data_IF_882019303947
#
_entry.id   IF_882019303947
#
_cell.length_a   1.000
_cell.length_b   1.000
_cell.length_c   1.000
_cell.angle_alpha   90.00
_cell.angle_beta   90.00
_cell.angle_gamma   90.00
#
_symmetry.space_group_name_H-M   'P 1'
#
loop_
_entity.id
_entity.type
_entity.pdbx_description
1 polymer ?
#
# COMPACT_ATOMS: atom_id res chain seq x y z
N UNK A 1 -8.61 22.31 -64.95
CA UNK A 1 -7.81 21.52 -66.00
C UNK A 1 -7.19 20.08 -65.35
N UNK A 2 -7.68 18.72 -65.52
CA UNK A 2 -6.89 17.86 -66.34
C UNK A 2 -5.45 17.28 -66.36
N UNK A 3 -5.27 15.97 -66.13
CA UNK A 3 -5.80 14.95 -66.73
C UNK A 3 -4.61 13.91 -65.70
N UNK A 4 -4.89 12.70 -64.99
CA UNK A 4 -4.97 11.23 -66.05
C UNK A 4 -3.73 10.84 -66.02
N UNK A 5 -3.43 9.82 -65.63
CA UNK A 5 -3.04 8.38 -66.32
C UNK A 5 -2.67 7.33 -65.43
N UNK A 6 -3.21 6.48 -64.32
CA UNK A 6 -3.25 5.19 -64.38
C UNK A 6 -2.17 4.19 -65.49
N UNK A 7 -2.00 3.29 -64.58
CA UNK A 7 -1.27 2.12 -65.64
C UNK A 7 -1.33 0.54 -64.68
N UNK A 8 -1.87 0.02 -64.44
CA UNK A 8 -1.73 -1.26 -64.29
C UNK A 8 -0.69 -2.30 -64.63
N UNK A 9 -0.17 -3.21 -64.08
CA UNK A 9 0.21 -4.29 -64.87
C UNK A 9 0.32 -5.39 -64.31
N UNK A 10 -0.39 -6.44 -63.88
CA UNK A 10 -0.64 -8.23 -63.66
C UNK A 10 0.60 -8.63 -64.41
N UNK A 11 0.90 -9.75 -63.83
CA UNK A 11 1.12 -10.95 -63.86
C UNK A 11 2.28 -11.52 -63.60
N UNK A 12 1.80 -12.93 -62.71
CA UNK A 12 1.92 -14.28 -62.96
C UNK A 12 3.10 -15.29 -63.32
N UNK A 13 3.05 -16.13 -62.61
CA UNK A 13 3.98 -17.46 -62.73
C UNK A 13 3.89 -18.21 -61.84
N UNK A 14 3.80 -19.57 -62.03
CA UNK A 14 3.60 -20.60 -61.02
C UNK A 14 4.87 -21.33 -61.23
N UNK A 15 5.48 -22.43 -60.49
CA UNK A 15 5.25 -23.37 -60.75
C UNK A 15 6.35 -24.45 -59.37
N UNK A 16 5.38 -25.34 -59.63
CA UNK A 16 5.96 -27.00 -59.06
C UNK A 16 7.47 -26.67 -58.70
N UNK A 17 7.92 -27.71 -57.57
CA UNK A 17 8.81 -28.95 -57.65
C UNK A 17 8.96 -29.68 -56.44
N UNK A 18 8.61 -30.26 -55.67
CA UNK A 18 8.88 -31.66 -55.06
C UNK A 18 9.85 -32.26 -54.11
N UNK A 19 9.65 -32.53 -52.90
CA UNK A 19 10.40 -33.60 -52.50
C UNK A 19 11.80 -33.82 -51.83
N UNK A 20 12.18 -34.16 -50.89
CA UNK A 20 12.90 -35.32 -50.96
C UNK A 20 13.45 -35.19 -49.14
N UNK A 21 12.50 -36.28 -48.17
CA UNK A 21 13.32 -37.00 -47.04
C UNK A 21 14.60 -37.34 -47.18
N UNK A 22 14.98 -37.10 -45.95
CA UNK A 22 16.10 -37.60 -45.58
C UNK A 22 16.45 -37.67 -44.40
N UNK A 23 15.72 -38.72 -43.48
CA UNK A 23 16.37 -39.29 -42.06
C UNK A 23 18.07 -39.32 -42.18
N UNK A 24 18.34 -38.80 -40.85
CA UNK A 24 19.73 -39.31 -40.10
C UNK A 24 19.44 -39.11 -38.68
N UNK A 25 19.40 -39.79 -38.05
CA UNK A 25 20.35 -40.63 -36.74
C UNK A 25 21.12 -39.63 -35.85
N UNK A 26 20.70 -39.62 -34.53
CA UNK A 26 20.86 -39.16 -33.44
C UNK A 26 22.72 -40.15 -32.95
N UNK A 27 23.34 -39.46 -32.39
CA UNK A 27 24.44 -40.14 -31.79
C UNK A 27 23.89 -40.06 -30.16
N UNK A 28 23.54 -40.61 -29.28
CA UNK A 28 24.21 -40.90 -27.95
C UNK A 28 25.34 -40.29 -27.85
N UNK A 29 25.91 -39.49 -26.72
CA UNK A 29 27.09 -39.24 -26.15
C UNK A 29 26.83 -39.15 -24.68
N UNK A 30 27.00 -39.87 -23.77
CA UNK A 30 27.13 -39.98 -22.07
C UNK A 30 28.06 -38.93 -22.03
N UNK A 31 28.66 -37.80 -21.27
CA UNK A 31 29.41 -37.67 -20.58
C UNK A 31 28.86 -36.89 -19.18
N UNK A 32 28.90 -38.00 -17.94
CA UNK A 32 28.79 -37.60 -16.62
C UNK A 32 30.21 -36.56 -16.50
N UNK A 33 29.65 -35.48 -15.94
CA UNK A 33 30.40 -33.93 -15.44
C UNK A 33 29.92 -34.29 -14.01
N UNK A 34 31.30 -34.93 -13.16
CA UNK A 34 31.10 -34.76 -11.41
C UNK A 34 30.83 -33.22 -11.40
N UNK A 35 29.67 -32.86 -10.69
CA UNK A 35 29.63 -32.36 -9.29
C UNK A 35 30.38 -32.31 -8.19
N UNK A 36 31.45 -31.00 -8.21
CA UNK A 36 31.86 -31.28 -6.78
C UNK A 36 31.62 -31.12 -5.73
N UNK A 37 31.92 -32.54 -4.87
CA UNK A 37 31.56 -32.02 -3.72
C UNK A 37 31.35 -31.54 -2.54
N UNK A 38 30.27 -30.83 -2.08
CA UNK A 38 30.50 -29.69 -1.29
C UNK A 38 31.49 -29.46 0.07
N UNK A 39 31.73 -28.06 0.44
CA UNK A 39 32.05 -27.82 1.83
C UNK A 39 31.08 -27.66 2.28
N UNK A 40 31.12 -28.10 3.32
CA UNK A 40 29.94 -27.77 4.29
C UNK A 40 30.07 -26.74 5.34
N UNK A 41 29.23 -25.60 4.91
CA UNK A 41 29.16 -24.31 5.47
C UNK A 41 28.94 -24.97 7.36
N UNK A 42 29.15 -24.85 7.88
CA UNK A 42 29.14 -24.85 9.57
C UNK A 42 29.05 -23.48 9.68
N UNK A 43 28.51 -22.51 9.63
CA UNK A 43 27.65 -21.15 9.72
C UNK A 43 26.90 -21.45 10.85
N UNK A 44 27.48 -21.48 12.26
CA UNK A 44 27.08 -20.88 13.58
C UNK A 44 26.43 -19.67 13.35
N UNK A 45 24.89 -19.54 13.99
CA UNK A 45 23.91 -18.61 14.18
C UNK A 45 25.36 -17.55 15.44
N UNK A 46 25.43 -16.42 14.78
CA UNK A 46 25.89 -15.52 16.08
C UNK A 46 25.11 -15.57 17.40
N UNK A 47 25.64 -16.18 18.33
CA UNK A 47 25.07 -15.47 19.95
C UNK A 47 24.84 -14.43 19.78
N UNK A 48 23.62 -13.73 19.84
CA UNK A 48 23.71 -12.32 20.37
C UNK A 48 23.94 -12.66 21.84
N UNK A 49 25.10 -11.65 22.51
CA UNK A 49 25.50 -11.69 23.68
C UNK A 49 24.52 -10.98 24.08
N UNK A 50 24.55 -11.31 25.79
CA UNK A 50 23.54 -10.71 26.42
C UNK A 50 23.66 -9.33 26.51
N UNK A 51 22.42 -8.37 27.13
CA UNK A 51 22.93 -7.42 26.93
C UNK A 51 23.41 -6.82 28.17
N UNK A 52 24.53 -5.85 28.28
CA UNK A 52 25.69 -5.59 29.46
C UNK A 52 24.14 -5.24 30.58
N UNK A 53 24.74 -5.46 32.19
CA UNK A 53 23.80 -5.36 33.15
C UNK A 53 24.64 -4.19 33.08
N UNK A 54 24.29 -2.81 33.33
CA UNK A 54 24.08 -1.78 33.77
C UNK A 54 24.14 -0.77 32.46
N UNK A 55 22.93 -0.15 31.64
CA UNK A 55 22.78 1.01 31.39
C UNK A 55 21.96 1.46 31.92
N UNK A 56 22.22 2.71 33.11
CA UNK A 56 21.50 3.67 33.65
C UNK A 56 20.99 4.51 33.17
N UNK A 57 20.07 4.44 32.55
CA UNK A 57 18.96 5.53 31.30
C UNK A 57 19.34 7.19 31.84
N UNK A 58 19.47 7.80 31.61
CA UNK A 58 19.97 9.10 32.55
C UNK A 58 17.88 9.60 32.39
N UNK A 59 18.17 9.81 34.07
CA UNK A 59 16.80 10.23 34.44
C UNK A 59 16.58 12.21 33.94
N UNK A 60 15.88 12.52 32.98
CA UNK A 60 15.77 14.00 32.48
C UNK A 60 14.66 14.04 33.72
N UNK A 61 15.37 15.16 34.89
CA UNK A 61 14.53 15.32 35.59
C UNK A 61 13.51 16.72 35.54
N UNK A 62 12.64 16.40 33.76
CA UNK A 62 12.22 17.44 33.44
C UNK A 62 10.79 17.13 32.70
N UNK A 63 10.84 15.66 32.84
CA UNK A 63 9.22 15.32 31.87
C UNK A 63 8.31 15.23 32.92
N UNK A 64 8.01 16.65 33.25
CA UNK A 64 6.35 17.01 33.82
C UNK A 64 5.61 16.47 32.57
N UNK A 65 4.79 15.63 32.80
CA UNK A 65 3.12 15.21 32.01
C UNK A 65 2.46 17.14 32.05
N UNK A 66 1.97 17.89 31.25
CA UNK A 66 1.03 18.83 31.39
C UNK A 66 -0.04 18.52 32.13
N UNK A 67 -0.73 18.77 33.22
CA UNK A 67 -1.55 18.50 34.30
C UNK A 67 -3.09 18.55 33.77
N UNK A 68 -3.09 18.65 32.41
CA UNK A 68 -4.00 18.29 31.52
C UNK A 68 -4.16 16.94 31.44
N UNK A 69 -3.51 15.78 31.91
CA UNK A 69 -3.77 14.23 31.44
C UNK A 69 -3.57 13.83 32.41
N UNK A 70 -4.67 14.22 33.54
CA UNK A 70 -5.30 13.53 34.38
C UNK A 70 -6.51 12.53 34.10
N UNK A 71 -6.21 11.46 33.87
CA UNK A 71 -7.41 10.31 33.60
C UNK A 71 -8.32 10.15 34.90
N UNK A 72 -9.79 10.52 34.82
CA UNK A 72 -10.33 10.65 36.13
C UNK A 72 -10.92 9.18 36.18
N UNK A 73 -10.83 8.55 37.06
CA UNK A 73 -10.88 6.87 37.10
C UNK A 73 -12.37 7.07 37.43
N UNK A 74 -12.97 8.06 37.32
CA UNK A 74 -15.00 7.95 37.99
C UNK A 74 -15.43 8.21 36.51
N UNK A 75 -16.36 7.01 36.25
CA UNK A 75 -17.32 6.84 35.10
C UNK A 75 -18.28 7.82 35.16
N UNK A 76 -17.59 9.24 34.29
CA UNK A 76 -19.16 10.30 34.08
C UNK A 76 -18.77 10.26 32.36
N UNK A 77 -19.77 9.81 31.40
CA UNK A 77 -19.66 10.50 29.92
C UNK A 77 -19.36 11.47 29.96
N UNK A 78 -17.80 11.33 29.19
CA UNK A 78 -16.93 12.34 28.57
C UNK A 78 -17.47 12.46 27.26
N UNK A 79 -17.77 14.04 27.12
CA UNK A 79 -18.04 14.10 25.31
C UNK A 79 -17.01 14.35 24.65
N UNK A 80 -17.66 13.57 23.56
CA UNK A 80 -17.04 13.09 22.13
C UNK A 80 -16.09 14.58 22.11
N UNK A 81 -14.15 13.54 22.29
CA UNK A 81 -13.20 14.47 22.15
C UNK A 81 -13.11 13.63 20.34
N UNK A 82 -13.09 15.37 19.76
CA UNK A 82 -12.95 14.62 18.54
C UNK A 82 -11.16 14.75 18.25
N UNK A 83 -10.98 13.37 17.52
CA UNK A 83 -9.46 12.93 17.49
C UNK A 83 -8.83 13.27 16.52
N UNK A 84 -9.66 14.01 15.57
CA UNK A 84 -9.53 14.45 14.11
C UNK A 84 -8.33 15.78 13.79
N UNK A 85 -8.18 16.17 15.38
CA UNK A 85 -6.65 17.48 15.47
C UNK A 85 -6.05 16.81 15.99
N UNK A 86 -5.72 15.45 16.44
CA UNK A 86 -4.56 14.63 17.27
C UNK A 86 -3.62 14.06 16.15
N UNK A 87 -2.86 14.96 16.18
CA UNK A 87 -1.17 14.40 15.12
C UNK A 87 -0.70 13.82 16.01
N UNK A 88 -0.76 11.97 15.37
CA UNK A 88 0.22 10.78 16.15
C UNK A 88 1.43 11.46 16.15
N UNK A 89 2.01 12.16 15.21
CA UNK A 89 3.03 13.02 15.16
C UNK A 89 3.68 13.64 16.18
N UNK A 90 2.90 13.76 17.59
CA UNK A 90 3.34 14.64 18.40
C UNK A 90 3.79 13.68 19.71
N UNK A 91 3.35 11.70 19.83
CA UNK A 91 3.62 11.35 20.24
C UNK A 91 5.02 10.47 19.93
N UNK A 92 6.03 10.54 20.48
CA UNK A 92 7.33 10.42 20.80
C UNK A 92 7.38 9.14 19.38
N UNK A 93 8.31 9.11 17.66
CA UNK A 93 8.79 8.13 17.28
C UNK A 93 8.54 7.62 16.65
N UNK A 94 7.72 6.88 15.73
CA UNK A 94 8.11 5.81 14.85
C UNK A 94 7.21 6.48 13.34
N UNK A 95 6.81 7.72 13.11
CA UNK A 95 5.86 8.03 11.80
C UNK A 95 7.10 7.74 10.70
N UNK A 96 6.44 7.15 9.53
CA UNK A 96 7.44 7.37 8.24
C UNK A 96 7.43 9.30 8.03
N UNK A 97 8.20 9.84 7.03
CA UNK A 97 8.13 10.81 6.43
C UNK A 97 6.74 11.32 5.61
N UNK A 98 5.80 12.26 6.13
CA UNK A 98 4.11 12.76 5.92
C UNK A 98 4.75 13.39 4.47
N UNK A 99 5.89 13.42 3.81
CA UNK A 99 5.95 14.66 2.79
C UNK A 99 4.97 16.19 3.02
N UNK A 100 4.56 16.17 4.46
CA UNK A 100 4.02 17.77 4.26
C UNK A 100 5.36 18.65 4.40
N UNK A 101 5.26 20.08 3.57
CA UNK A 101 5.52 21.30 3.84
C UNK A 101 5.64 22.11 4.88
N UNK A 102 7.10 22.03 5.79
CA UNK A 102 7.42 22.54 6.85
C UNK A 102 7.74 24.13 6.80
N UNK A 103 8.89 24.32 6.35
CA UNK A 103 9.46 25.59 6.15
C UNK A 103 10.68 25.70 4.89
N UNK A 104 11.24 26.35 4.77
CA UNK A 104 12.95 26.44 3.81
C UNK A 104 14.02 25.80 4.50
N UNK A 105 13.82 25.38 6.11
CA UNK A 105 15.46 24.97 6.64
C UNK A 105 15.25 23.20 6.33
N UNK A 106 16.33 22.79 5.59
CA UNK A 106 16.42 21.65 5.60
C UNK A 106 16.52 20.55 6.81
N UNK A 107 17.02 21.37 7.85
CA UNK A 107 16.66 20.33 9.13
C UNK A 107 15.65 19.98 9.86
N UNK A 108 14.67 20.95 8.69
CA UNK A 108 13.23 20.55 9.41
C UNK A 108 12.42 19.08 9.21
N UNK A 109 13.33 18.56 7.86
CA UNK A 109 13.42 17.20 7.01
C UNK A 109 13.92 15.83 7.40
N UNK A 110 14.56 15.82 8.70
CA UNK A 110 15.81 15.06 8.91
C UNK A 110 14.96 13.78 9.13
N UNK A 111 13.42 13.42 8.70
CA UNK A 111 13.17 12.19 8.74
C UNK A 111 13.21 11.58 7.03
N UNK A 112 12.97 12.70 6.45
CA UNK A 112 13.56 12.26 5.02
C UNK A 112 14.58 12.01 4.63
N UNK A 113 15.60 12.77 5.01
CA UNK A 113 17.01 12.47 4.77
C UNK A 113 17.96 11.59 5.51
N UNK A 114 17.48 11.30 6.79
CA UNK A 114 17.62 9.93 7.56
C UNK A 114 17.55 8.58 6.73
N UNK A 115 15.84 8.74 6.05
CA UNK A 115 15.80 7.24 5.81
C UNK A 115 16.51 7.36 3.61
N UNK A 116 17.52 8.36 3.47
CA UNK A 116 18.33 8.62 2.11
C UNK A 116 19.04 6.72 1.41
N UNK A 117 18.10 6.17 0.83
CA UNK A 117 18.67 4.98 0.51
C UNK A 117 19.76 5.75 -1.09
N UNK A 118 20.16 6.19 -1.41
CA UNK A 118 21.06 6.93 -2.37
C UNK A 118 21.88 8.39 -1.69
N UNK A 119 22.98 8.13 -2.21
CA UNK A 119 23.45 9.42 -1.42
C UNK A 119 22.91 11.12 -2.59
N UNK A 120 22.65 11.81 -1.61
CA UNK A 120 22.01 12.79 -1.96
C UNK A 120 23.22 13.94 -1.99
N UNK A 121 22.94 15.49 -1.75
CA UNK A 121 23.84 16.64 -0.92
C UNK A 121 22.76 18.01 -0.92
N UNK A 122 23.04 18.53 -0.79
CA UNK A 122 21.72 19.91 -0.39
C UNK A 122 21.04 20.33 -1.50
N UNK A 123 21.79 20.11 -2.47
CA UNK A 123 21.06 20.85 -4.04
C UNK A 123 20.00 20.19 -4.10
N UNK A 124 20.31 18.66 -3.77
CA UNK A 124 18.71 17.45 -3.96
C UNK A 124 17.74 18.17 -2.72
N UNK A 125 18.02 18.12 -2.11
CA UNK A 125 17.37 18.43 -0.83
C UNK A 125 16.74 19.63 -0.97
N UNK A 126 17.45 20.59 -1.48
CA UNK A 126 16.36 22.23 -1.72
C UNK A 126 15.76 21.77 -2.66
N UNK A 127 15.35 21.45 -3.94
CA UNK A 127 15.00 20.68 -4.96
C UNK A 127 13.79 20.22 -4.16
N UNK A 128 13.48 19.06 -3.50
CA UNK A 128 12.85 18.29 -2.75
C UNK A 128 12.07 19.27 -2.08
N UNK A 129 12.94 20.07 -1.31
CA UNK A 129 11.97 20.80 -0.03
C UNK A 129 10.80 21.89 -1.16
N UNK A 130 11.61 22.91 -1.99
CA UNK A 130 10.79 23.44 -3.18
C UNK A 130 9.61 22.90 -3.63
N UNK A 131 10.14 21.40 -3.92
CA UNK A 131 8.67 20.58 -4.35
C UNK A 131 7.99 20.70 -3.60
N UNK A 132 8.19 20.40 -1.96
CA UNK A 132 6.96 19.90 -1.36
C UNK A 132 6.25 21.03 -1.09
N UNK A 133 7.04 22.40 -1.02
CA UNK A 133 6.59 23.68 -1.17
C UNK A 133 5.53 24.40 -1.79
N UNK A 134 6.24 24.20 -3.14
CA UNK A 134 4.86 24.13 -4.28
C UNK A 134 3.73 23.18 -4.80
N UNK A 135 3.92 21.60 -4.16
CA UNK A 135 2.73 21.31 -3.93
C UNK A 135 1.88 21.43 -2.96
N UNK A 136 2.39 22.09 -1.81
CA UNK A 136 1.44 22.27 -0.74
C UNK A 136 0.51 23.59 -0.81
N UNK A 137 1.44 24.66 -1.73
CA UNK A 137 0.44 25.65 -2.07
C UNK A 137 -0.32 25.40 -3.18
N UNK A 138 -0.49 24.53 -3.58
CA UNK A 138 -0.94 24.36 -5.39
C UNK A 138 -0.24 24.70 -6.35
N UNK A 139 0.76 25.09 -6.47
CA UNK A 139 1.40 26.05 -7.78
C UNK A 139 2.29 24.93 -8.33
N UNK A 140 1.83 25.01 -9.70
CA UNK A 140 2.54 24.43 -10.72
C UNK A 140 2.74 22.75 -10.68
N UNK A 141 1.96 22.43 -10.01
CA UNK A 141 2.09 20.15 -9.67
C UNK A 141 2.59 19.95 -10.77
N UNK A 142 2.57 19.96 -12.16
CA UNK A 142 2.99 19.20 -12.97
C UNK A 142 4.50 19.22 -13.04
N UNK A 143 5.29 20.67 -12.39
CA UNK A 143 6.52 20.81 -12.64
C UNK A 143 7.61 19.98 -11.36
N UNK A 144 6.60 20.01 -9.94
CA UNK A 144 6.77 19.71 -9.12
C UNK A 144 6.67 17.77 -8.73
N UNK A 145 5.51 17.66 -9.10
CA UNK A 145 5.10 16.09 -9.25
C UNK A 145 5.11 15.76 -10.31
N UNK A 146 5.27 14.00 -10.26
CA UNK A 146 4.69 12.84 -11.57
C UNK A 146 3.32 12.87 -11.42
N UNK A 147 2.19 13.82 -11.87
CA UNK A 147 1.01 13.84 -11.40
C UNK A 147 0.51 12.45 -11.56
N UNK A 148 0.31 11.78 -12.91
CA UNK A 148 -0.07 10.74 -13.49
C UNK A 148 0.43 9.37 -12.90
N UNK A 149 1.98 9.47 -12.22
CA UNK A 149 2.27 8.56 -11.09
C UNK A 149 1.79 8.89 -9.69
N UNK A 150 1.35 10.12 -8.88
CA UNK A 150 0.89 10.19 -7.91
C UNK A 150 -0.87 9.82 -7.84
N UNK A 151 -1.51 10.22 -8.33
CA UNK A 151 -3.16 10.39 -8.80
C UNK A 151 -3.11 8.40 -9.01
N UNK A 152 -2.22 7.68 -9.69
CA UNK A 152 -2.27 6.54 -9.87
C UNK A 152 -1.95 5.11 -8.38
N UNK A 153 -0.58 5.81 -7.13
CA UNK A 153 -0.67 5.72 -6.59
C UNK A 153 -1.93 6.02 -5.27
N UNK A 154 -2.58 7.60 -5.58
CA UNK A 154 -3.99 7.33 -4.49
C UNK A 154 -4.89 6.25 -4.89
N UNK A 155 -5.04 6.21 -6.53
CA UNK A 155 -6.14 5.39 -6.75
C UNK A 155 -6.19 3.62 -6.03
N UNK A 156 -4.97 3.22 -6.23
CA UNK A 156 -4.63 2.12 -5.42
C UNK A 156 -4.60 2.18 -4.32
N UNK A 157 -4.13 2.97 -3.32
CA UNK A 157 -4.05 2.81 -1.61
C UNK A 157 -5.21 2.95 -1.46
N UNK A 158 -6.29 4.17 -1.78
CA UNK A 158 -7.32 4.42 -1.55
C UNK A 158 -8.55 2.82 -1.73
N UNK A 159 -8.47 2.26 -2.91
CA UNK A 159 -9.10 0.98 -3.39
C UNK A 159 -9.10 -0.08 -2.24
N UNK A 160 -7.65 -0.30 -2.23
CA UNK A 160 -6.92 -1.45 -1.16
C UNK A 160 -6.81 -0.85 0.60
N UNK A 161 -7.02 0.66 0.89
CA UNK A 161 -7.21 0.76 2.14
C UNK A 161 -6.35 0.01 3.12
N UNK A 162 -4.92 1.26 2.65
CA UNK A 162 -3.65 0.65 3.12
C UNK A 162 -2.95 1.78 4.04
N UNK A 163 -3.48 1.64 5.49
CA UNK A 163 -3.31 2.52 6.44
C UNK A 163 -1.41 2.53 6.67
N UNK A 164 -0.74 1.56 6.50
CA UNK A 164 0.47 1.30 6.56
C UNK A 164 0.91 1.99 5.13
N UNK A 165 0.53 3.04 4.48
CA UNK A 165 1.33 3.59 3.28
C UNK A 165 1.39 5.69 3.59
N UNK A 166 1.43 5.71 2.89
CA UNK A 166 1.95 7.46 3.08
C UNK A 166 0.24 7.67 3.33
N UNK A 167 -0.60 7.64 2.45
CA UNK A 167 -2.01 7.79 2.19
C UNK A 167 -2.83 7.47 3.73
N UNK A 168 -1.82 6.24 4.57
CA UNK A 168 -2.47 6.23 5.72
C UNK A 168 -2.29 6.59 6.86
N UNK A 169 -2.34 5.89 7.98
CA UNK A 169 -2.10 6.50 9.10
C UNK A 169 -0.35 6.96 9.39
N UNK A 170 0.73 5.89 9.47
CA UNK A 170 1.91 5.89 9.50
C UNK A 170 2.89 6.53 8.60
N UNK A 171 2.55 6.59 7.03
CA UNK A 171 3.60 7.02 6.45
C UNK A 171 4.70 6.21 5.46
N UNK A 172 4.33 5.00 5.67
CA UNK A 172 5.34 4.07 5.70
C UNK A 172 5.07 3.46 4.39
N UNK A 173 5.86 2.92 3.77
CA UNK A 173 5.91 1.62 2.30
C UNK A 173 5.63 2.46 1.44
N UNK A 174 6.47 3.20 1.49
CA UNK A 174 7.17 3.79 -0.04
C UNK A 174 8.30 4.61 -0.10
N UNK A 175 8.85 4.83 -1.06
CA UNK A 175 10.42 5.57 -2.00
C UNK A 175 9.82 6.71 -2.32
N UNK A 176 10.05 8.26 -2.11
CA UNK A 176 10.43 9.05 -2.57
C UNK A 176 11.15 9.28 -3.42
N UNK A 177 11.04 9.16 -5.36
CA UNK A 177 11.84 9.36 -6.11
C UNK A 177 12.19 10.61 -5.94
N UNK A 178 13.09 11.82 -6.26
CA UNK A 178 13.39 12.71 -7.12
C UNK A 178 13.82 12.60 -8.08
N UNK A 179 13.47 13.08 -9.58
CA UNK A 179 13.84 13.24 -10.73
C UNK A 179 14.17 14.96 -11.15
N UNK A 180 15.44 15.44 -11.32
CA UNK A 180 15.00 16.89 -12.04
C UNK A 180 14.01 18.07 -11.69
N UNK A 181 14.07 17.74 -10.50
CA UNK A 181 12.73 18.71 -9.45
C UNK A 181 11.18 17.90 -9.17
N UNK A 182 11.32 16.64 -9.74
CA UNK A 182 9.60 16.52 -9.75
C UNK A 182 9.92 15.33 -9.04
N UNK A 183 9.05 15.04 -8.24
CA UNK A 183 8.97 14.13 -7.10
C UNK A 183 7.65 12.72 -7.45
N UNK A 184 7.95 11.42 -7.32
CA UNK A 184 7.32 10.16 -7.52
C UNK A 184 7.33 9.23 -6.47
N UNK A 185 6.32 8.60 -6.19
CA UNK A 185 6.08 7.65 -5.57
C UNK A 185 6.26 6.38 -5.33
N UNK A 186 7.17 5.92 -5.31
CA UNK A 186 7.38 4.40 -5.41
C UNK A 186 7.06 3.61 -4.22
N UNK A 187 5.83 2.91 -4.61
CA UNK A 187 5.06 1.94 -3.33
C UNK A 187 5.55 0.60 -2.69
N UNK A 188 5.61 -0.23 -1.78
CA UNK A 188 5.69 -1.43 -1.54
C UNK A 188 5.03 -1.71 -0.19
N UNK A 189 5.13 -2.89 -0.16
CA UNK A 189 4.22 -3.72 1.08
C UNK A 189 2.79 -3.47 1.30
N UNK A 190 2.22 -4.14 0.74
CA UNK A 190 0.58 -4.27 0.61
C UNK A 190 0.02 -5.53 1.56
N UNK A 191 0.66 -6.06 2.29
CA UNK A 191 0.28 -7.50 3.54
C UNK A 191 -0.67 -6.48 4.63
N UNK A 192 -0.67 -5.21 4.80
CA UNK A 192 -1.82 -4.74 5.85
C UNK A 192 -2.72 -4.03 5.30
N UNK A 193 -3.15 -4.13 3.68
CA UNK A 193 -4.03 -3.81 3.10
C UNK A 193 -5.67 -4.04 3.45
N UNK A 194 -6.95 -3.92 3.38
CA UNK A 194 -8.30 -3.65 3.76
C UNK A 194 -8.42 -3.95 5.16
N UNK A 195 -8.17 -3.36 6.12
CA UNK A 195 -8.05 -3.18 7.44
C UNK A 195 -6.90 -4.25 8.32
N UNK A 196 -5.81 -4.75 7.28
CA UNK A 196 -4.66 -5.80 8.02
C UNK A 196 -3.89 -4.90 9.11
N UNK A 197 -4.48 -3.61 9.41
CA UNK A 197 -3.55 -3.16 10.60
C UNK A 197 -4.51 -2.74 11.47
N UNK A 198 -4.80 -3.24 12.10
CA UNK A 198 -5.73 -3.11 13.84
C UNK A 198 -4.87 -2.67 14.16
N UNK A 199 -5.19 -1.14 14.72
CA UNK A 199 -4.86 -0.57 16.42
C UNK A 199 -5.42 -1.25 17.21
N UNK A 200 -4.72 -2.27 17.60
CA UNK A 200 -4.71 -2.99 18.64
C UNK A 200 -5.45 -1.97 20.06
N UNK A 201 -6.65 -2.76 20.41
CA UNK A 201 -8.00 -1.62 21.62
C UNK A 201 -7.19 -0.91 22.57
N UNK A 202 -5.96 -0.71 22.54
CA UNK A 202 -4.93 0.08 23.64
C UNK A 202 -5.06 1.34 24.11
N UNK A 203 -6.30 2.45 23.20
CA UNK A 203 -6.34 3.85 22.84
C UNK A 203 -7.51 4.33 22.38
N UNK A 204 -8.96 3.60 22.74
CA UNK A 204 -9.91 3.71 22.28
C UNK A 204 -10.49 4.11 20.78
N UNK A 205 -9.72 3.54 20.13
CA UNK A 205 -9.70 3.48 18.68
C UNK A 205 -10.59 2.19 18.59
N UNK A 206 -12.01 2.46 18.31
CA UNK A 206 -13.07 1.49 16.88
C UNK A 206 -11.94 0.80 16.31
N UNK A 207 -11.98 -0.64 16.63
CA UNK A 207 -11.27 -1.35 15.61
C UNK A 207 -12.66 -1.00 13.89
N UNK A 208 -11.92 -0.58 13.20
CA UNK A 208 -12.46 0.13 11.61
C UNK A 208 -13.66 -1.42 11.51
N UNK A 209 -14.43 -1.62 11.75
CA UNK A 209 -15.52 -2.55 11.59
C UNK A 209 -15.19 -2.56 9.45
N UNK A 210 -15.73 -4.02 9.18
CA UNK A 210 -15.87 -4.12 7.66
C UNK A 210 -16.57 -3.11 7.17
N UNK A 211 -17.35 -2.72 7.46
CA UNK A 211 -18.30 -2.11 6.97
C UNK A 211 -17.54 -0.61 6.45
N UNK A 212 -17.05 -0.30 7.81
CA UNK A 212 -15.90 1.10 7.41
C UNK A 212 -14.93 1.29 6.33
N UNK A 213 -14.04 -0.51 6.18
CA UNK A 213 -13.31 -0.94 5.52
C UNK A 213 -13.25 -0.85 3.90
N UNK A 214 -14.79 -1.37 4.00
CA UNK A 214 -15.72 -1.41 2.42
C UNK A 214 -16.27 -0.93 2.10
N UNK A 215 -16.70 0.73 2.78
CA UNK A 215 -17.31 1.84 2.29
C UNK A 215 -16.39 3.34 3.02
N UNK A 216 -14.63 2.76 2.52
CA UNK A 216 -14.04 3.66 3.04
C UNK A 216 -13.75 5.30 2.28
N UNK A 217 -14.00 5.90 2.52
CA UNK A 217 -14.49 7.11 2.11
C UNK A 217 -13.32 7.52 0.14
N UNK A 218 -13.58 8.03 -1.07
CA UNK A 218 -12.48 7.68 -1.79
C UNK A 218 -12.26 9.43 -1.97
N UNK A 219 -13.44 10.14 -1.27
CA UNK A 219 -13.00 12.05 -1.86
C UNK A 219 -12.19 12.59 -0.41
N UNK A 220 -11.97 11.98 0.89
CA UNK A 220 -11.54 12.64 2.00
C UNK A 220 -10.60 12.89 2.09
N UNK A 221 -9.86 13.95 2.14
CA UNK A 221 -8.23 14.07 2.39
C UNK A 221 -7.77 13.13 3.63
N UNK A 222 -6.42 12.76 3.29
CA UNK A 222 -5.33 11.99 3.86
C UNK A 222 -5.05 12.98 5.73
N UNK A 223 -5.17 12.39 6.43
CA UNK A 223 -5.56 12.82 7.56
C UNK A 223 -4.56 12.62 8.34
N UNK A 224 -2.96 12.74 7.65
CA UNK A 224 -1.51 12.95 8.22
C UNK A 224 -0.67 13.48 7.58
N UNK A 225 -0.90 13.59 5.97
CA UNK A 225 -0.30 14.22 5.00
C UNK A 225 -1.20 15.06 3.96
N UNK A 226 -0.93 16.21 3.64
CA UNK A 226 -1.59 17.27 2.78
C UNK A 226 -0.64 16.82 1.32
N UNK A 227 0.14 16.07 1.40
CA UNK A 227 0.97 15.92 -0.12
C UNK A 227 0.08 15.76 -1.31
N UNK A 228 -0.85 15.40 -1.23
CA UNK A 228 -2.06 15.13 -2.37
C UNK A 228 -3.19 16.13 -2.00
N UNK A 229 -3.55 17.26 -1.31
CA UNK A 229 -4.86 17.70 -1.15
C UNK A 229 -4.82 18.44 -2.52
N UNK A 230 -4.17 19.30 -2.80
CA UNK A 230 -4.00 19.69 -4.17
C UNK A 230 -4.37 19.27 -5.25
N UNK A 231 -4.09 18.18 -5.54
CA UNK A 231 -4.90 17.04 -6.40
C UNK A 231 -6.59 16.60 -6.23
N UNK A 232 -7.02 16.69 -5.21
CA UNK A 232 -8.32 16.16 -4.53
C UNK A 232 -9.01 17.87 -4.70
N UNK A 233 -8.45 19.31 -4.39
CA UNK A 233 -9.07 19.98 -4.58
C UNK A 233 -9.16 21.14 -6.07
N UNK A 234 -8.47 20.35 -6.88
CA UNK A 234 -8.59 20.46 -8.50
C UNK A 234 -9.04 19.49 -9.41
N UNK A 235 -10.65 20.29 -9.92
CA UNK A 235 -11.33 19.21 -10.48
C UNK A 235 -10.93 18.86 -11.80
N UNK A 236 -9.98 18.49 -12.23
CA UNK A 236 -9.13 17.94 -13.27
C UNK A 236 -8.35 16.68 -12.98
N UNK A 237 -7.48 16.49 -11.96
CA UNK A 237 -7.12 15.96 -11.41
C UNK A 237 -7.76 14.98 -10.42
N UNK A 238 -8.96 15.50 -9.83
CA UNK A 238 -9.79 14.58 -9.26
C UNK A 238 -10.47 13.86 -10.29
N UNK A 239 -11.05 14.24 -10.97
CA UNK A 239 -11.68 13.52 -12.68
C UNK A 239 -11.07 12.62 -12.91
N UNK A 240 -9.47 12.77 -13.24
CA UNK A 240 -8.40 11.63 -14.02
C UNK A 240 -8.30 10.84 -12.58
N UNK A 241 -8.44 11.29 -11.03
CA UNK A 241 -8.34 10.10 -10.17
C UNK A 241 -9.33 9.21 -10.19
N UNK A 242 -10.33 9.72 -10.19
CA UNK A 242 -12.03 8.82 -10.57
C UNK A 242 -11.67 7.95 -11.52
N UNK A 243 -11.31 8.48 -13.06
CA UNK A 243 -11.07 7.47 -13.79
C UNK A 243 -10.03 6.50 -13.82
N UNK A 244 -8.91 6.64 -12.98
CA UNK A 244 -8.54 5.15 -12.25
C UNK A 244 -9.12 4.57 -11.44
N UNK A 245 -9.52 5.17 -10.19
CA UNK A 245 -10.64 3.99 -9.56
C UNK A 245 -11.82 3.74 -10.35
N UNK A 246 -12.63 4.05 -11.49
CA UNK A 246 -13.57 3.28 -12.63
C UNK A 246 -12.54 2.59 -12.83
N UNK A 247 -11.07 2.56 -13.17
CA UNK A 247 -10.72 1.62 -14.29
C UNK A 247 -10.50 0.19 -13.54
N UNK A 248 -9.99 0.47 -12.25
CA UNK A 248 -9.93 -0.97 -11.28
C UNK A 248 -10.68 -1.27 -11.04
N UNK A 249 -11.85 -0.72 -10.94
CA UNK A 249 -13.76 -1.56 -10.75
C UNK A 249 -13.70 -2.02 -11.98
N UNK A 250 -13.93 -1.11 -12.98
CA UNK A 250 -14.70 -1.89 -14.29
C UNK A 250 -14.10 -2.87 -15.01
N UNK A 251 -12.81 -2.34 -14.86
CA UNK A 251 -11.76 -3.74 -15.62
C UNK A 251 -11.24 -4.49 -14.91
N UNK A 252 -10.50 -4.42 -13.45
CA UNK A 252 -10.02 -5.26 -12.96
C UNK A 252 -11.39 -6.32 -11.64
N UNK A 253 -11.76 -5.57 -10.75
CA UNK A 253 -12.97 -6.48 -10.41
C UNK A 253 -13.91 -6.89 -11.30
N UNK A 254 -14.90 -6.30 -11.87
CA UNK A 254 -15.92 -6.35 -12.51
C UNK A 254 -16.05 -6.60 -14.05
N UNK A 255 -14.24 -6.73 -14.27
CA UNK A 255 -14.13 -7.41 -15.63
C UNK A 255 -13.27 -8.81 -15.14
N UNK A 256 -13.23 -9.52 -14.22
CA UNK A 256 -12.82 -10.39 -14.10
C UNK A 256 -11.35 -10.71 -14.02
N UNK A 257 -10.24 -9.64 -14.47
CA UNK A 257 -9.25 -9.67 -14.20
C UNK A 257 -8.51 -9.99 -12.54
N UNK A 258 -9.30 -9.50 -12.29
CA UNK A 258 -9.02 -9.59 -9.76
C UNK A 258 -9.58 -11.49 -10.34
N UNK A 259 -10.68 -11.63 -10.88
CA UNK A 259 -10.69 -13.18 -10.29
C UNK A 259 -9.79 -14.60 -11.47
N UNK A 260 -9.43 -14.04 -12.18
CA UNK A 260 -8.07 -15.02 -12.67
C UNK A 260 -7.25 -14.40 -12.66
N UNK A 261 -6.39 -13.35 -11.89
CA UNK A 261 -5.40 -13.25 -11.36
C UNK A 261 -5.59 -13.89 -9.50
N UNK A 262 -6.48 -14.14 -8.87
CA UNK A 262 -6.55 -14.78 -7.84
C UNK A 262 -6.69 -16.30 -8.06
N UNK A 263 -7.08 -17.21 -8.97
CA UNK A 263 -7.32 -18.32 -9.19
C UNK A 263 -5.97 -18.78 -9.78
N UNK A 264 -5.19 -17.74 -10.69
CA UNK A 264 -3.52 -18.31 -10.97
C UNK A 264 -3.18 -17.99 -9.96
N UNK A 265 -2.79 -17.32 -8.57
CA UNK A 265 -1.76 -17.42 -7.62
C UNK A 265 -2.53 -18.44 -6.89
N UNK A 266 -3.40 -18.73 -6.16
CA UNK A 266 -3.97 -20.28 -5.33
C UNK A 266 -3.70 -21.44 -6.30
N UNK A 267 -3.58 -21.35 -7.62
CA UNK A 267 -3.27 -22.68 -8.44
C UNK A 267 -1.74 -22.85 -8.53
N UNK A 268 -0.78 -21.64 -8.44
CA UNK A 268 1.06 -22.16 -7.97
C UNK A 268 0.86 -22.03 -6.48
N UNK A 269 0.50 -21.25 -5.46
CA UNK A 269 1.08 -21.28 -3.91
C UNK A 269 0.53 -22.59 -3.20
N UNK A 270 -0.96 -22.94 -3.21
CA UNK A 270 -2.02 -24.28 -2.49
C UNK A 270 -1.27 -24.63 -1.95
N UNK A 271 -0.67 -25.74 -2.73
CA UNK A 271 -0.35 -27.21 -2.73
C UNK A 271 1.06 -26.26 -2.18
N UNK A 272 1.89 -25.48 -2.10
CA UNK A 272 3.00 -25.04 -1.47
C UNK A 272 2.72 -25.43 0.07
N UNK A 273 1.55 -24.07 0.47
CA UNK A 273 1.42 -23.42 1.24
C UNK A 273 0.77 -24.95 1.77
N UNK A 274 0.03 -25.79 1.83
CA UNK A 274 -0.35 -26.40 2.31
C UNK A 274 0.64 -27.76 3.03
N UNK A 275 1.54 -28.01 1.80
CA UNK A 275 3.38 -28.54 2.51
C UNK A 275 4.26 -27.95 3.08
N UNK A 276 3.61 -26.21 3.51
CA UNK A 276 5.12 -26.04 4.44
C UNK A 276 4.57 -26.23 5.73
N UNK A 277 6.38 -27.02 6.11
CA UNK A 277 6.61 -27.56 7.43
C UNK A 277 6.72 -26.33 8.34
N UNK A 278 7.00 -25.09 8.21
CA UNK A 278 7.46 -23.74 8.60
C UNK A 278 6.03 -23.15 8.90
N UNK A 279 4.67 -23.13 8.21
CA UNK A 279 3.52 -22.22 8.70
C UNK A 279 3.45 -22.23 10.04
N UNK A 280 3.02 -20.73 10.16
CA UNK A 280 2.73 -20.48 11.63
C UNK A 280 1.26 -20.50 11.81
N UNK A 281 0.37 -20.61 10.72
CA UNK A 281 -1.09 -21.01 10.92
C UNK A 281 -1.35 -22.38 9.74
N UNK A 282 -2.66 -22.99 10.11
CA UNK A 282 -2.93 -23.92 9.20
C UNK A 282 -3.27 -23.57 7.79
N UNK A 283 -3.48 -24.85 6.85
CA UNK A 283 -3.86 -24.72 5.68
C UNK A 283 -5.91 -23.67 5.64
N UNK A 284 -6.54 -24.45 6.55
CA UNK A 284 -7.44 -24.24 6.89
C UNK A 284 -7.51 -22.68 6.96
N UNK A 285 -7.06 -22.48 7.81
CA UNK A 285 -7.01 -20.79 8.24
C UNK A 285 -6.31 -20.00 6.88
N UNK A 286 -5.00 -20.46 6.18
CA UNK A 286 -5.56 -20.07 4.89
C UNK A 286 -6.55 -19.72 3.63
N UNK A 287 -7.07 -20.86 3.84
CA UNK A 287 -8.31 -21.48 2.97
C UNK A 287 -9.50 -20.14 3.39
N UNK A 288 -9.68 -20.07 4.42
CA UNK A 288 -10.47 -19.02 4.93
C UNK A 288 -10.28 -17.54 4.56
N UNK A 289 -8.80 -17.56 4.57
CA UNK A 289 -8.39 -15.92 4.76
C UNK A 289 -8.55 -15.64 3.15
N UNK A 290 -8.48 -16.01 2.32
CA UNK A 290 -7.82 -15.93 1.07
C UNK A 290 -9.79 -15.97 0.45
N UNK A 291 -10.51 -16.72 0.83
CA UNK A 291 -12.02 -16.45 0.44
C UNK A 291 -12.64 -15.14 0.77
N UNK A 292 -12.25 -14.67 1.76
CA UNK A 292 -12.25 -13.72 2.67
C UNK A 292 -11.97 -12.14 2.17
N UNK A 293 -11.05 -12.44 1.99
CA UNK A 293 -9.74 -11.60 0.98
C UNK A 293 -10.75 -11.41 -0.52
N UNK A 294 -11.12 -12.44 -1.12
CA UNK A 294 -12.12 -11.81 -2.22
C UNK A 294 -13.27 -11.49 -2.17
N UNK A 295 -14.00 -11.52 -1.25
CA UNK A 295 -15.44 -11.62 -0.89
C UNK A 295 -15.06 -9.95 -0.60
N UNK A 296 -14.48 -9.41 0.46
CA UNK A 296 -13.96 -7.74 0.72
C UNK A 296 -13.61 -7.22 -0.90
N UNK A 297 -12.76 -7.76 -1.69
CA UNK A 297 -12.27 -6.91 -2.59
C UNK A 297 -13.64 -6.83 -3.37
N UNK A 298 -14.26 -7.78 -3.43
CA UNK A 298 -15.60 -7.64 -4.61
C UNK A 298 -16.81 -6.60 -4.01
N UNK A 299 -16.55 -6.56 -2.52
CA UNK A 299 -17.88 -5.45 -1.70
C UNK A 299 -17.37 -4.30 -1.87
N UNK A 300 -15.75 -4.00 -1.67
CA UNK A 300 -15.21 -3.00 -2.07
C UNK A 300 -14.94 -2.55 -3.15
N UNK A 301 -14.92 -2.78 -4.43
CA UNK A 301 -15.28 -2.97 -5.69
C UNK A 301 -16.78 -2.03 -5.67
N UNK A 302 -17.71 -3.03 -5.35
CA UNK A 302 -19.52 -2.65 -5.44
C UNK A 302 -19.47 -1.10 -4.45
N UNK A 303 -18.94 -1.33 -3.58
CA UNK A 303 -18.82 0.59 -2.54
C UNK A 303 -18.46 1.56 -3.63
N UNK A 304 -16.64 1.38 -4.22
CA UNK A 304 -16.01 2.17 -4.90
C UNK A 304 -17.18 2.53 -6.17
N UNK A 305 -17.70 2.11 -7.18
CA UNK A 305 -18.67 2.11 -7.69
C UNK A 305 -19.59 3.07 -7.28
N UNK A 306 -20.34 2.47 -6.21
CA UNK A 306 -21.42 3.38 -5.80
C UNK A 306 -20.93 5.03 -5.32
N UNK A 307 -20.14 4.85 -4.90
CA UNK A 307 -19.10 6.39 -4.57
C UNK A 307 -18.78 7.17 -5.50
N UNK A 308 -18.56 6.83 -6.78
CA UNK A 308 -18.39 7.24 -8.16
C UNK A 308 -19.34 7.33 -9.03
N UNK A 309 -20.25 6.60 -9.09
CA UNK A 309 -22.12 6.99 -9.62
C UNK A 309 -22.71 8.15 -8.35
N UNK A 310 -22.76 8.06 -7.18
CA UNK A 310 -23.17 9.17 -6.47
C UNK A 310 -24.35 8.18 -5.49
N UNK A 311 -24.70 6.97 -6.08
CA UNK A 311 -25.43 6.75 -5.27
C UNK A 311 -25.08 6.26 -3.90
N UNK A 312 -23.82 6.19 -3.07
CA UNK A 312 -23.05 6.01 -2.33
C UNK A 312 -22.33 7.39 -1.94
N UNK A 313 -22.19 8.09 -1.05
CA UNK A 313 -21.24 9.48 -0.09
C UNK A 313 -19.79 8.91 -0.41
N UNK A 314 -19.06 9.86 -1.32
CA UNK A 314 -17.66 9.34 -1.51
C UNK A 314 -16.40 10.39 -0.28
N UNK A 315 -17.24 11.33 0.60
CA UNK A 315 -16.78 11.47 1.64
C UNK A 315 -17.23 10.97 3.30
N UNK A 316 -16.14 11.12 3.99
CA UNK A 316 -16.68 11.01 5.03
C UNK A 316 -18.30 11.62 6.24
N UNK A 317 -17.74 12.87 5.45
CA UNK A 317 -18.80 13.62 5.70
C UNK A 317 -20.10 13.19 5.43
N UNK A 318 -19.95 12.94 4.27
CA UNK A 318 -21.57 12.56 3.58
C UNK A 318 -22.01 11.24 4.46
N UNK A 319 -20.97 10.28 4.35
CA UNK A 319 -21.25 8.52 4.78
C UNK A 319 -21.78 8.78 6.77
N UNK A 320 -20.95 10.04 6.71
CA UNK A 320 -21.47 10.16 8.53
C UNK A 320 -23.31 10.48 8.29
N UNK A 321 -23.83 11.64 7.56
CA UNK A 321 -24.73 12.31 6.91
C UNK A 321 -25.92 11.43 6.87
N UNK A 322 -25.21 10.50 6.01
CA UNK A 322 -26.35 9.29 5.43
C UNK A 322 -25.22 7.57 5.12
N UNK A 323 -25.80 6.93 6.07
CA UNK A 323 -25.33 5.85 5.72
C UNK A 323 -26.11 4.38 5.38
N UNK A 324 -27.21 5.41 5.38
CA UNK A 324 -28.31 4.13 4.39
C UNK A 324 -27.94 3.30 3.62
N UNK A 325 -27.24 3.75 2.05
CA UNK A 325 -27.05 3.56 1.44
C UNK A 325 -25.34 2.64 1.30
N UNK A 326 -24.57 2.86 2.73
CA UNK A 326 -23.58 1.67 2.54
C UNK A 326 -23.86 0.18 2.40
N UNK A 327 -22.28 -0.25 1.78
CA UNK A 327 -22.96 -1.97 1.25
C UNK A 327 -22.57 -2.62 2.93
N UNK A 328 -23.36 -3.26 3.23
CA UNK A 328 -23.34 -3.82 4.37
C UNK A 328 -22.43 -5.35 4.83
N UNK A 329 -21.59 -4.84 5.70
CA UNK A 329 -20.00 -5.60 5.81
C UNK A 329 -20.51 -6.62 7.23
N UNK A 330 -21.49 -6.71 7.28
CA UNK A 330 -22.12 -7.36 9.08
C UNK A 330 -21.53 -8.81 8.72
N UNK A 331 -21.65 -9.13 7.73
CA UNK A 331 -21.16 -10.70 7.19
C UNK A 331 -19.47 -11.22 7.40
N UNK A 332 -18.68 -10.06 6.94
CA UNK A 332 -17.24 -9.97 6.85
C UNK A 332 -16.33 -9.66 8.57
N UNK A 333 -15.82 -10.77 8.53
CA UNK A 333 -14.54 -10.86 9.82
C UNK A 333 -13.30 -10.68 8.77
N UNK A 334 -12.58 -9.61 9.19
CA UNK A 334 -11.69 -8.97 8.62
C UNK A 334 -10.62 -9.35 9.28
N UNK A 335 -10.46 -10.47 10.75
CA UNK A 335 -9.68 -11.01 11.40
C UNK A 335 -9.26 -12.14 10.95
N UNK A 336 -10.14 -12.56 9.82
CA UNK A 336 -9.79 -14.15 9.42
C UNK A 336 -8.69 -13.86 8.39
N UNK A 337 -8.61 -12.33 7.91
CA UNK A 337 -7.33 -12.24 6.93
C UNK A 337 -5.89 -12.19 7.52
N UNK A 338 -6.15 -12.17 9.19
CA UNK A 338 -5.08 -12.03 9.58
C UNK A 338 -4.94 -10.14 10.59
N UNK A 339 -3.91 -9.81 11.25
CA UNK A 339 -3.85 -8.81 11.89
C UNK A 339 -2.57 -8.53 12.08
N UNK A 340 -2.23 -7.44 12.55
CA UNK A 340 -1.17 -6.92 12.90
C UNK A 340 -1.52 -6.19 14.06
N UNK A 341 -1.33 -6.34 15.20
CA UNK A 341 -1.69 -5.64 16.93
C UNK A 341 -0.35 -5.18 17.09
N UNK A 342 -0.79 -3.78 17.47
CA UNK A 342 0.35 -2.72 17.91
C UNK A 342 0.35 -3.12 19.39
N UNK A 343 0.48 -4.23 20.23
CA UNK A 343 0.55 -4.23 21.74
C UNK A 343 1.67 -4.75 22.10
N UNK A 344 2.23 -3.18 22.70
CA UNK A 344 3.20 -2.78 23.99
C UNK A 344 3.17 -4.47 24.40
N UNK A 345 4.53 -5.10 24.47
CA UNK A 345 4.43 -6.49 24.89
C UNK A 345 4.71 -6.91 25.99
N UNK A 346 3.77 -7.95 26.66
CA UNK A 346 4.32 -8.44 28.31
C UNK A 346 3.90 -9.52 27.22
N UNK A 347 5.08 -10.50 27.93
CA UNK A 347 5.12 -11.71 27.43
C UNK A 347 4.09 -12.89 28.46
N UNK A 348 3.41 -13.45 28.00
CA UNK A 348 2.97 -14.58 28.50
C UNK A 348 3.27 -15.57 27.36
N UNK A 349 4.10 -16.56 28.19
CA UNK A 349 4.59 -17.87 27.12
C UNK A 349 3.33 -18.91 26.90
N UNK A 350 3.14 -18.95 25.46
CA UNK A 350 2.01 -20.43 25.39
C UNK A 350 3.14 -21.65 25.72
N UNK A 351 2.46 -21.52 26.88
CA UNK A 351 2.79 -23.05 27.56
C UNK A 351 1.71 -23.93 26.59
N UNK A 352 3.14 -25.05 25.77
CA UNK A 352 2.35 -26.39 24.85
C UNK A 352 2.20 -27.41 25.56
N UNK A 353 0.94 -27.93 25.85
CA UNK A 353 0.55 -29.76 26.36
C UNK A 353 1.71 -30.42 26.36
#
# INVERSE_FOLDING_TARGET
SQNSNRKENEESGTDNGETAESEKESPSASSESQMPQGGGFQGGAPQMGNPPENIQMPQSENDKMPDEFQFSQNGEQSEDIDFSDFKMGAIGGSGGADLNYTDDDLDSYSTIWDGEVTSSGKKDHKRVVEALKNISEGTDLETYMDVDNILKYMAVHTFVVNDDSLSGTMAHNYYLYEYNGKLNILPWDYNLSFGGMSMGGGMGGQSSGATSVINDAIDTPFSITNFFDALLENEEYLAKYHEYLNELVEKYVNGGEFQKTYERIRSQIDELVAEDPTAFYSYEEYEAAVEMLYEVINLRGESVSGQLDGTIPSTDDGQKADSSTLIDGSGIELSVMGSMSMGGGAGEGIGVP
#
